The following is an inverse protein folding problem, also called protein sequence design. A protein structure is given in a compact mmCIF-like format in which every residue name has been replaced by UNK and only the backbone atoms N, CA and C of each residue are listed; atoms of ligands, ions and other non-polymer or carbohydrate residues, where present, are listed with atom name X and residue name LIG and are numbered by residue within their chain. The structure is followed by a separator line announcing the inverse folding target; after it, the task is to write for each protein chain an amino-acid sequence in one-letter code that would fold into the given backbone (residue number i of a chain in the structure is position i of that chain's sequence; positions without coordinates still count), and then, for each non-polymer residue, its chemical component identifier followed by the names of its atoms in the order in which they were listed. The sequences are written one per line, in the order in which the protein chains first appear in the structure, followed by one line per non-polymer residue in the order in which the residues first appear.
data_IF_145916675566
#
_entry.id   IF_145916675566
#
_cell.length_a   1.000
_cell.length_b   1.000
_cell.length_c   1.000
_cell.angle_alpha   90.00
_cell.angle_beta   90.00
_cell.angle_gamma   90.00
#
_symmetry.space_group_name_H-M   'P 1'
#
loop_
_entity.id
_entity.type
_entity.pdbx_description
1 polymer ?
#
# COMPACT_ATOMS: atom_id res chain seq x y z
N UNK A 1 13.18 -36.32 -31.86
CA UNK A 1 14.56 -35.69 -30.99
C UNK A 1 14.65 -34.43 -31.53
N UNK A 2 14.27 -33.70 -30.41
CA UNK A 2 14.36 -32.07 -30.08
C UNK A 2 15.86 -31.56 -29.49
N UNK A 3 16.04 -30.19 -30.92
CA UNK A 3 17.00 -29.98 -30.71
C UNK A 3 17.61 -29.05 -30.00
N UNK A 4 18.42 -29.20 -28.93
CA UNK A 4 18.91 -28.65 -27.76
C UNK A 4 19.51 -27.67 -28.12
N UNK A 5 18.92 -26.36 -28.37
CA UNK A 5 19.09 -25.20 -28.22
C UNK A 5 19.99 -24.79 -27.44
N UNK A 6 21.17 -24.45 -27.07
CA UNK A 6 22.11 -23.25 -26.65
C UNK A 6 22.09 -22.49 -26.93
N UNK A 7 21.09 -21.02 -26.78
CA UNK A 7 21.22 -20.23 -26.60
C UNK A 7 22.15 -19.29 -26.07
N UNK A 8 22.90 -18.53 -26.47
CA UNK A 8 24.34 -18.25 -25.49
C UNK A 8 23.38 -16.28 -25.64
N UNK A 9 22.58 -16.29 -24.29
CA UNK A 9 22.45 -14.73 -24.09
C UNK A 9 23.28 -13.65 -24.59
N UNK A 10 23.18 -12.72 -25.43
CA UNK A 10 23.78 -11.61 -25.79
C UNK A 10 23.76 -10.34 -24.89
N UNK A 11 24.74 -9.73 -24.63
CA UNK A 11 24.91 -8.74 -23.86
C UNK A 11 23.34 -7.29 -24.05
N UNK A 12 22.66 -7.33 -24.91
CA UNK A 12 21.78 -7.16 -25.04
C UNK A 12 20.26 -7.34 -24.31
N UNK A 13 20.34 -8.98 -24.86
CA UNK A 13 19.37 -9.63 -24.47
C UNK A 13 18.90 -9.67 -22.95
N UNK A 14 19.96 -10.07 -21.86
CA UNK A 14 20.63 -9.68 -20.81
C UNK A 14 20.38 -8.74 -20.22
N UNK A 15 20.07 -7.37 -21.11
CA UNK A 15 19.96 -6.00 -20.50
C UNK A 15 18.25 -5.99 -20.63
N UNK A 16 17.85 -5.99 -21.41
CA UNK A 16 16.30 -6.09 -22.31
C UNK A 16 15.60 -7.16 -21.19
N UNK A 17 15.87 -8.49 -20.48
CA UNK A 17 15.23 -9.10 -19.57
C UNK A 17 15.24 -8.29 -18.04
N UNK A 18 16.70 -7.75 -18.09
CA UNK A 18 17.06 -7.29 -16.55
C UNK A 18 15.39 -5.72 -16.23
N UNK A 19 15.49 -5.10 -17.73
CA UNK A 19 14.60 -4.02 -17.31
C UNK A 19 12.97 -4.42 -17.29
N UNK A 20 12.80 -5.81 -17.70
CA UNK A 20 11.42 -5.92 -17.73
C UNK A 20 11.14 -6.74 -16.43
N UNK A 21 12.10 -7.43 -15.28
CA UNK A 21 12.48 -7.39 -14.46
C UNK A 21 12.15 -6.30 -13.37
N UNK A 22 12.88 -5.43 -13.69
CA UNK A 22 12.76 -4.13 -12.59
C UNK A 22 11.65 -3.34 -12.83
N UNK A 23 10.83 -3.46 -14.08
CA UNK A 23 9.07 -3.22 -14.58
C UNK A 23 8.59 -4.18 -13.50
N UNK A 24 8.47 -5.48 -13.24
CA UNK A 24 7.61 -6.06 -12.37
C UNK A 24 8.24 -5.67 -11.18
N UNK A 25 9.00 -5.50 -10.71
CA UNK A 25 9.59 -5.23 -8.99
C UNK A 25 8.41 -4.01 -9.16
N UNK A 26 8.57 -2.84 -10.03
CA UNK A 26 7.67 -1.82 -9.91
C UNK A 26 6.69 -1.90 -9.52
N UNK A 27 5.75 -2.11 -10.54
CA UNK A 27 4.42 -2.69 -10.34
C UNK A 27 4.23 -3.57 -8.71
N UNK A 28 4.72 -4.30 -8.33
CA UNK A 28 4.85 -5.36 -7.29
C UNK A 28 4.54 -4.50 -5.89
N UNK A 29 6.03 -3.32 -5.93
CA UNK A 29 6.47 -2.40 -5.18
C UNK A 29 5.54 -0.91 -5.22
N UNK A 30 4.53 -0.98 -6.34
CA UNK A 30 3.62 0.04 -6.36
C UNK A 30 2.96 0.31 -5.33
N UNK A 31 3.09 1.90 -4.77
CA UNK A 31 2.75 2.61 -3.71
C UNK A 31 1.36 2.67 -3.50
N UNK A 32 0.50 2.55 -2.41
CA UNK A 32 -0.85 2.89 -2.42
C UNK A 32 -0.80 4.32 -2.60
N UNK A 33 -2.50 4.79 -3.26
CA UNK A 33 -2.71 6.28 -3.69
C UNK A 33 -1.87 6.55 -5.00
N UNK A 34 -1.29 5.77 -5.52
CA UNK A 34 -0.90 6.41 -7.25
C UNK A 34 -2.37 6.86 -7.92
N UNK A 35 -2.63 7.68 -8.51
CA UNK A 35 -3.70 8.83 -9.04
C UNK A 35 -3.99 7.44 -10.32
N UNK A 36 -4.74 6.95 -10.41
CA UNK A 36 -5.34 6.02 -11.05
C UNK A 36 -5.29 5.85 -13.03
N UNK A 37 -5.89 7.57 -12.77
CA UNK A 37 -5.67 7.89 -14.05
C UNK A 37 -4.46 8.10 -14.71
N UNK A 38 -3.52 8.74 -13.96
CA UNK A 38 -1.45 8.74 -14.28
C UNK A 38 -1.32 7.34 -14.45
N UNK A 39 -1.79 5.88 -13.77
CA UNK A 39 -1.49 4.96 -13.99
C UNK A 39 -2.27 4.48 -15.34
N UNK A 40 -3.45 4.38 -15.72
CA UNK A 40 -4.42 4.53 -16.71
C UNK A 40 -2.78 5.04 -17.78
N UNK A 41 -2.95 6.13 -18.06
CA UNK A 41 -1.97 6.98 -19.16
C UNK A 41 -0.94 6.02 -19.57
N UNK A 42 0.26 5.50 -18.18
CA UNK A 42 1.23 5.18 -18.05
C UNK A 42 1.18 3.30 -19.09
N UNK A 43 -0.01 2.56 -18.36
CA UNK A 43 -0.14 1.71 -19.02
C UNK A 43 -0.23 1.47 -20.58
N UNK A 44 -0.87 2.74 -21.74
CA UNK A 44 -1.78 2.87 -22.11
C UNK A 44 -0.54 2.76 -23.11
N UNK A 45 0.58 3.49 -22.49
CA UNK A 45 1.96 4.35 -23.58
C UNK A 45 3.29 3.00 -23.09
N UNK A 46 2.55 2.25 -22.24
CA UNK A 46 3.31 0.68 -22.22
C UNK A 46 2.87 0.10 -23.32
N UNK A 47 1.48 -0.27 -23.03
CA UNK A 47 1.03 -0.94 -24.67
C UNK A 47 1.46 -0.49 -25.60
N UNK A 48 1.36 0.61 -26.14
CA UNK A 48 1.70 1.58 -27.22
C UNK A 48 3.15 0.88 -27.99
N UNK A 49 3.87 0.37 -26.91
CA UNK A 49 5.57 -0.14 -27.01
C UNK A 49 5.50 -1.42 -27.18
N UNK A 50 4.57 -2.02 -26.67
CA UNK A 50 4.55 -3.66 -26.98
C UNK A 50 3.58 -4.10 -28.45
N UNK A 51 2.97 -3.01 -28.78
CA UNK A 51 1.77 -3.46 -30.06
C UNK A 51 3.04 -3.06 -31.46
N UNK A 52 2.65 -4.47 -32.18
CA UNK A 52 3.34 -4.46 -33.72
C UNK A 52 3.25 -3.24 -34.64
N UNK A 53 1.95 -2.59 -33.76
CA UNK A 53 1.53 -1.70 -34.74
C UNK A 53 0.56 -1.81 -36.33
N UNK A 54 0.63 -2.87 -36.63
CA UNK A 54 -0.11 -3.42 -37.89
C UNK A 54 -1.13 -3.34 -38.09
N UNK A 55 -2.11 -3.03 -37.39
CA UNK A 55 -3.35 -2.34 -37.23
C UNK A 55 -3.71 -0.75 -37.14
N UNK A 56 -4.57 -0.63 -37.78
CA UNK A 56 -5.01 1.20 -37.21
C UNK A 56 -5.32 1.81 -35.97
N UNK A 57 -5.85 0.87 -35.27
CA UNK A 57 -6.29 0.95 -34.04
C UNK A 57 -5.19 0.95 -33.27
N UNK A 58 -4.76 0.14 -32.89
CA UNK A 58 -2.80 0.11 -32.41
C UNK A 58 -2.05 1.12 -32.54
N UNK A 59 -1.80 1.53 -34.36
CA UNK A 59 -0.69 2.42 -34.37
C UNK A 59 -1.69 4.20 -34.57
N UNK A 60 -2.75 4.05 -34.75
CA UNK A 60 -2.91 5.54 -34.66
C UNK A 60 -3.70 5.58 -33.09
N UNK A 61 -4.48 5.05 -32.70
CA UNK A 61 -5.99 5.12 -32.10
C UNK A 61 -5.15 4.82 -30.66
N UNK A 62 -3.99 3.63 -30.12
CA UNK A 62 -3.66 4.12 -29.04
C UNK A 62 -2.54 5.25 -28.94
N UNK A 63 -2.12 6.01 -29.61
CA UNK A 63 -1.67 7.07 -29.68
C UNK A 63 -2.09 8.15 -29.14
N UNK A 64 -3.00 8.34 -30.31
CA UNK A 64 -4.20 9.32 -29.84
C UNK A 64 -4.73 9.40 -28.37
N UNK A 65 -5.01 8.12 -27.61
CA UNK A 65 -5.28 7.83 -26.33
C UNK A 65 -4.58 7.85 -25.82
N UNK A 66 -3.34 7.67 -25.82
CA UNK A 66 -2.38 8.18 -24.75
C UNK A 66 -1.68 9.76 -24.96
N UNK A 67 -1.96 10.42 -25.71
CA UNK A 67 -2.09 11.97 -26.17
C UNK A 67 -3.29 12.48 -25.27
N UNK A 68 -4.56 11.50 -25.37
CA UNK A 68 -5.98 12.36 -24.34
C UNK A 68 -5.55 11.98 -23.02
N UNK A 69 -4.95 10.79 -22.65
CA UNK A 69 -4.84 10.65 -21.38
C UNK A 69 -4.15 11.58 -20.67
N UNK A 70 -3.23 11.95 -21.56
CA UNK A 70 -1.77 13.14 -21.10
C UNK A 70 -2.24 14.34 -20.80
N UNK A 71 -3.23 14.58 -21.80
CA UNK A 71 -4.25 16.13 -21.64
C UNK A 71 -4.76 15.89 -20.54
N UNK A 72 -5.51 14.79 -19.76
CA UNK A 72 -6.42 15.04 -18.45
C UNK A 72 -5.15 15.35 -17.35
N UNK A 73 -3.86 14.29 -17.45
CA UNK A 73 -3.24 14.17 -16.33
C UNK A 73 -2.20 16.18 -15.95
N UNK A 74 -1.96 16.20 -17.45
CA UNK A 74 -1.16 17.60 -17.39
C UNK A 74 -2.36 19.09 -16.98
N UNK A 75 -3.42 19.03 -17.15
CA UNK A 75 -4.71 19.75 -16.48
C UNK A 75 -5.04 19.85 -18.01
N UNK A 76 -5.08 19.93 -18.98
CA UNK A 76 -5.06 20.62 -20.54
C UNK A 76 -6.23 20.14 -20.89
N UNK A 77 -6.99 18.94 -20.48
CA UNK A 77 -7.81 18.37 -21.02
C UNK A 77 -9.29 19.31 -21.04
N UNK A 78 -10.24 18.95 -22.04
CA UNK A 78 -11.32 19.46 -21.78
C UNK A 78 -12.40 18.84 -21.55
N UNK A 79 -13.99 18.60 -21.06
CA UNK A 79 -14.30 17.56 -21.28
C UNK A 79 -15.18 17.01 -22.46
N UNK A 80 -15.04 17.55 -23.61
CA UNK A 80 -15.00 16.76 -24.89
C UNK A 80 -13.82 16.04 -25.37
N UNK A 81 -12.38 16.22 -24.83
CA UNK A 81 -11.36 15.15 -24.61
C UNK A 81 -11.85 14.07 -23.29
N UNK A 82 -12.58 13.94 -22.87
CA UNK A 82 -13.22 12.86 -21.90
C UNK A 82 -13.75 11.95 -22.73
N UNK A 83 -14.70 12.50 -23.42
CA UNK A 83 -15.88 11.74 -24.36
C UNK A 83 -14.80 11.43 -25.31
N UNK A 84 -14.05 11.91 -26.07
CA UNK A 84 -13.28 11.54 -27.14
C UNK A 84 -12.29 10.36 -26.36
N UNK A 85 -11.96 10.14 -25.20
CA UNK A 85 -11.24 9.09 -24.40
C UNK A 85 -12.07 8.00 -24.48
N UNK A 86 -13.23 8.11 -24.37
CA UNK A 86 -14.16 7.20 -24.15
C UNK A 86 -14.42 6.44 -25.13
N UNK A 87 -14.93 7.63 -26.66
CA UNK A 87 -15.13 6.37 -27.61
C UNK A 87 -14.13 5.95 -28.39
N UNK A 88 -12.83 6.90 -28.45
CA UNK A 88 -11.90 6.02 -28.77
C UNK A 88 -11.33 4.63 -28.07
N UNK A 89 -11.83 4.69 -26.98
CA UNK A 89 -11.20 3.03 -26.73
C UNK A 89 -12.59 2.61 -26.73
N UNK A 90 -13.39 2.53 -27.01
CA UNK A 90 -14.60 1.49 -27.15
C UNK A 90 -14.72 1.18 -28.32
N UNK A 91 -13.96 2.53 -29.65
CA UNK A 91 -13.84 1.90 -31.19
C UNK A 91 -12.47 0.77 -31.29
N UNK A 92 -11.34 0.83 -30.25
CA UNK A 92 -9.95 0.55 -30.21
C UNK A 92 -10.63 -0.86 -30.08
N UNK A 93 -11.25 -1.33 -28.59
CA UNK A 93 -11.37 -2.50 -27.98
C UNK A 93 -11.87 -3.19 -29.08
N UNK A 94 -13.44 -2.64 -30.12
CA UNK A 94 -14.01 -3.66 -30.96
C UNK A 94 -12.98 -4.06 -32.15
N UNK A 95 -12.30 -3.07 -32.31
CA UNK A 95 -11.40 -3.28 -33.56
C UNK A 95 -10.25 -4.05 -33.97
N UNK A 96 -9.61 -3.62 -32.78
CA UNK A 96 -7.97 -3.93 -32.57
C UNK A 96 -8.09 -5.72 -33.23
N UNK A 97 -6.94 -5.88 -33.93
CA UNK A 97 -6.68 -7.85 -34.28
C UNK A 97 -5.94 -7.93 -33.38
N UNK A 98 -5.27 -7.61 -32.11
CA UNK A 98 -5.27 -8.82 -31.09
C UNK A 98 -5.60 -7.97 -29.74
N UNK A 99 -5.20 -9.18 -28.52
CA UNK A 99 -5.61 -9.10 -27.35
C UNK A 99 -4.70 -7.76 -26.91
N UNK A 100 -3.58 -7.60 -26.84
CA UNK A 100 -2.80 -6.11 -26.77
C UNK A 100 -3.41 -5.52 -26.81
N UNK A 101 -4.07 -4.45 -27.87
CA UNK A 101 -4.48 -3.37 -28.41
C UNK A 101 -6.19 -3.72 -27.79
N UNK A 102 -7.04 -4.76 -27.46
CA UNK A 102 -8.23 -5.23 -26.77
C UNK A 102 -7.75 -4.79 -25.31
N UNK A 103 -7.20 -5.21 -24.81
CA UNK A 103 -6.92 -5.19 -23.32
C UNK A 103 -6.76 -3.85 -23.15
N UNK A 104 -5.73 -3.14 -23.70
CA UNK A 104 -5.46 -2.12 -22.86
C UNK A 104 -6.83 -0.77 -23.42
N UNK A 105 -7.15 -1.23 -24.41
CA UNK A 105 -8.87 -0.02 -24.62
C UNK A 105 -9.76 -0.64 -23.82
N UNK A 106 -9.85 -1.57 -23.41
CA UNK A 106 -11.02 -2.51 -22.37
C UNK A 106 -10.20 -1.86 -20.90
N UNK A 107 -9.05 -1.55 -20.77
CA UNK A 107 -7.94 -0.97 -19.00
C UNK A 107 -9.05 0.32 -19.19
N UNK A 108 -8.93 0.67 -19.64
CA UNK A 108 -9.34 2.79 -20.17
C UNK A 108 -10.52 2.76 -19.96
N UNK A 109 -11.45 2.05 -20.43
CA UNK A 109 -13.03 1.68 -20.36
C UNK A 109 -13.51 1.42 -18.56
N UNK A 110 -12.22 0.45 -18.51
CA UNK A 110 -12.84 -0.28 -16.94
C UNK A 110 -12.56 1.02 -15.74
N UNK A 111 -11.27 2.02 -16.13
CA UNK A 111 -10.47 3.02 -15.70
C UNK A 111 -12.30 3.77 -15.40
N UNK A 112 -12.24 4.12 -16.91
CA UNK A 112 -13.55 5.03 -16.74
C UNK A 112 -14.42 4.63 -16.09
N UNK A 113 -15.58 3.79 -16.38
CA UNK A 113 -16.29 3.20 -15.49
C UNK A 113 -15.67 3.48 -13.71
N UNK A 114 -14.35 2.64 -13.63
CA UNK A 114 -14.24 2.62 -11.88
C UNK A 114 -13.72 4.35 -10.92
N UNK A 115 -13.16 5.14 -11.99
CA UNK A 115 -12.86 6.71 -11.52
C UNK A 115 -13.08 7.82 -12.49
N UNK A 116 -14.27 7.58 -12.85
CA UNK A 116 -14.99 8.89 -14.04
C UNK A 116 -14.90 10.26 -12.73
N UNK A 117 -15.25 10.08 -11.68
CA UNK A 117 -14.93 11.38 -11.17
C UNK A 117 -13.18 12.06 -10.75
N UNK A 118 -12.56 11.17 -10.87
CA UNK A 118 -10.95 11.50 -11.17
C UNK A 118 -10.72 12.30 -12.28
N UNK A 119 -10.98 11.71 -13.27
CA UNK A 119 -11.12 12.15 -14.57
C UNK A 119 -11.63 13.62 -15.03
N UNK A 120 -12.90 13.72 -14.22
CA UNK A 120 -13.67 15.13 -14.24
C UNK A 120 -13.03 15.85 -13.28
N UNK A 121 -12.51 15.96 -12.56
CA UNK A 121 -11.76 16.42 -10.87
C UNK A 121 -10.46 17.24 -11.64
N UNK A 122 -9.63 15.99 -12.12
CA UNK A 122 -8.41 16.67 -13.40
C UNK A 122 -8.78 17.50 -14.26
N UNK A 123 -9.79 17.69 -15.43
CA UNK A 123 -10.42 18.45 -16.21
C UNK A 123 -10.74 20.07 -15.31
N UNK A 124 -11.48 19.78 -14.45
CA UNK A 124 -12.41 20.64 -13.37
C UNK A 124 -11.44 21.68 -12.06
N UNK A 125 -11.50 20.75 -11.41
CA UNK A 125 -10.28 21.54 -10.35
C UNK A 125 -8.88 21.09 -10.33
N UNK A 126 -8.41 20.87 -11.22
CA UNK A 126 -6.66 20.70 -11.55
C UNK A 126 -6.19 19.79 -10.57
N UNK A 127 -6.74 19.25 -10.14
CA UNK A 127 -6.43 18.28 -8.96
C UNK A 127 -6.95 16.58 -9.10
N UNK A 128 -5.83 15.65 -8.34
CA UNK A 128 -7.11 14.18 -8.12
C UNK A 128 -7.51 13.92 -6.47
N UNK A 129 -8.81 13.08 -6.94
CA UNK A 129 -9.70 13.28 -5.74
C UNK A 129 -9.00 12.22 -5.06
N UNK A 130 -8.68 11.09 -5.76
CA UNK A 130 -8.06 9.72 -5.24
C UNK A 130 -6.82 9.90 -4.23
N UNK A 131 -7.04 9.99 -3.26
CA UNK A 131 -6.29 10.35 -2.12
C UNK A 131 -6.22 8.77 -1.13
N UNK A 132 -5.09 7.92 -1.55
CA UNK A 132 -5.23 7.14 -0.23
C UNK A 132 -4.44 8.10 1.05
N UNK A 133 -4.98 8.76 1.86
CA UNK A 133 -4.30 9.09 2.97
C UNK A 133 -3.28 8.79 3.77
N UNK A 134 -2.28 8.15 3.36
CA UNK A 134 -1.12 7.20 3.42
C UNK A 134 -0.30 7.04 2.28
N UNK A 135 0.28 7.71 1.71
CA UNK A 135 1.65 7.60 0.80
C UNK A 135 2.68 6.87 0.96
N UNK A 136 2.90 6.70 2.48
CA UNK A 136 3.67 5.75 2.75
C UNK A 136 3.28 4.08 3.08
N UNK A 137 3.55 3.33 2.14
CA UNK A 137 3.20 1.98 2.14
C UNK A 137 3.33 0.78 3.17
N UNK A 138 4.37 1.37 3.85
CA UNK A 138 4.67 0.51 5.17
C UNK A 138 3.59 1.21 6.18
N UNK A 139 3.09 2.44 6.37
CA UNK A 139 2.18 2.83 7.24
C UNK A 139 0.61 2.80 6.64
N UNK A 140 0.22 2.85 5.66
CA UNK A 140 -0.43 2.51 5.04
C UNK A 140 -1.07 0.93 5.07
N UNK A 141 -0.19 -0.28 4.76
CA UNK A 141 -0.34 -1.39 4.85
C UNK A 141 -0.56 -1.60 6.43
N UNK A 142 -0.15 -0.73 7.49
CA UNK A 142 0.08 -1.38 9.27
C UNK A 142 -1.68 -0.87 9.65
N UNK A 143 -2.66 -2.15 9.99
CA UNK A 143 -3.74 -1.81 10.53
C UNK A 143 -3.39 -0.81 11.73
N UNK A 144 -2.67 -0.74 12.39
CA UNK A 144 -2.60 -0.44 13.36
C UNK A 144 -1.99 1.10 12.94
N UNK A 145 -2.09 1.52 11.81
CA UNK A 145 -1.28 3.09 11.41
C UNK A 145 0.01 3.38 11.89
N UNK A 146 0.73 2.53 12.34
CA UNK A 146 2.12 3.04 13.11
C UNK A 146 3.21 3.68 12.56
N UNK A 147 3.90 4.47 13.22
CA UNK A 147 4.78 5.45 12.60
C UNK A 147 5.95 4.45 12.12
N UNK A 148 6.10 3.91 11.17
CA UNK A 148 7.09 2.43 10.60
C UNK A 148 8.43 3.35 10.63
N UNK A 149 8.70 4.51 9.90
CA UNK A 149 9.85 4.89 9.64
C UNK A 149 10.39 6.10 10.90
N UNK A 150 9.88 6.60 11.77
CA UNK A 150 9.69 7.27 12.75
C UNK A 150 10.23 6.31 13.68
N UNK A 151 9.74 5.14 14.24
CA UNK A 151 10.25 4.58 15.39
C UNK A 151 11.78 3.22 14.22
N UNK A 152 11.49 3.30 13.29
CA UNK A 152 13.20 2.76 12.69
C UNK A 152 13.97 3.57 12.96
N UNK A 153 14.22 4.98 12.35
CA UNK A 153 14.81 6.09 12.56
C UNK A 153 15.56 6.29 14.31
N UNK A 154 14.63 5.88 15.12
CA UNK A 154 14.86 6.17 16.53
C UNK A 154 15.95 4.62 17.04
N UNK A 155 15.57 3.76 16.52
CA UNK A 155 15.99 2.35 16.69
C UNK A 155 17.36 1.96 15.83
N UNK A 156 17.60 3.05 15.28
CA UNK A 156 18.89 3.12 14.45
C UNK A 156 19.78 4.40 15.46
N UNK A 157 19.41 5.07 15.97
CA UNK A 157 19.64 6.06 16.75
C UNK A 157 19.98 5.43 17.92
N UNK A 158 19.79 3.98 18.60
CA UNK A 158 19.88 3.54 19.63
C UNK A 158 18.70 4.28 20.48
N UNK A 159 17.75 5.16 20.35
CA UNK A 159 16.73 5.47 21.00
C UNK A 159 15.55 4.60 21.42
N UNK A 160 15.60 3.31 21.56
CA UNK A 160 14.77 1.73 21.88
C UNK A 160 13.72 2.40 22.43
N UNK A 161 14.05 3.42 23.99
CA UNK A 161 12.45 3.76 24.58
C UNK A 161 11.71 4.25 23.80
N UNK A 162 12.26 5.86 23.07
CA UNK A 162 11.31 6.12 22.55
C UNK A 162 10.75 5.92 21.20
N UNK A 163 11.44 4.96 20.15
CA UNK A 163 10.97 3.84 19.26
C UNK A 163 9.44 3.67 19.98
N UNK A 164 9.91 2.95 21.14
CA UNK A 164 8.55 2.11 21.83
C UNK A 164 7.55 3.01 22.15
N UNK A 165 7.61 4.18 22.69
CA UNK A 165 7.01 5.50 22.62
C UNK A 165 5.80 5.91 21.29
N UNK A 166 6.75 6.53 20.52
CA UNK A 166 5.91 5.70 19.16
C UNK A 166 5.29 5.00 18.86
N UNK A 167 5.71 3.96 18.85
CA UNK A 167 4.84 2.62 18.54
C UNK A 167 3.35 2.73 19.14
N UNK A 168 3.84 3.04 20.99
CA UNK A 168 2.10 2.52 21.78
C UNK A 168 1.42 3.65 21.31
N UNK A 169 1.97 5.08 20.72
CA UNK A 169 0.73 5.94 20.11
C UNK A 169 -0.34 5.35 19.54
N UNK A 170 0.05 4.46 18.48
CA UNK A 170 -1.03 3.61 17.86
C UNK A 170 -1.61 2.49 18.37
N UNK A 171 -0.42 1.59 18.92
CA UNK A 171 -0.30 0.38 19.10
C UNK A 171 -0.21 0.03 20.96
N UNK A 172 -0.89 -0.33 21.80
CA UNK A 172 -0.58 -0.79 23.08
C UNK A 172 0.41 -1.53 23.07
N UNK A 173 0.58 -3.02 21.90
CA UNK A 173 1.05 -3.74 22.29
C UNK A 173 2.61 -4.30 21.72
N UNK A 174 3.65 -3.39 21.43
CA UNK A 174 4.62 -3.31 20.64
C UNK A 174 5.05 -4.94 20.93
N UNK A 175 5.18 -5.62 22.44
CA UNK A 175 5.95 -6.70 22.33
C UNK A 175 5.29 -7.84 21.48
N UNK A 176 4.02 -8.20 21.81
CA UNK A 176 2.64 -8.58 20.88
C UNK A 176 3.07 -8.82 19.11
N UNK A 177 2.86 -7.30 18.61
CA UNK A 177 2.98 -7.38 17.18
C UNK A 177 4.37 -7.56 16.88
N UNK A 178 5.61 -7.59 17.77
CA UNK A 178 6.93 -7.76 17.89
C UNK A 178 7.16 -9.32 17.26
N UNK A 179 6.62 -10.10 17.85
CA UNK A 179 6.22 -11.51 17.97
C UNK A 179 5.38 -12.29 17.42
N UNK A 180 4.34 -11.62 17.10
CA UNK A 180 3.25 -12.43 15.87
C UNK A 180 2.52 -11.88 14.86
N UNK A 181 2.96 -10.93 14.89
CA UNK A 181 2.75 -9.80 13.87
C UNK A 181 2.82 -10.54 12.43
N UNK A 182 1.80 -10.96 11.33
CA UNK A 182 2.34 -11.51 9.96
C UNK A 182 2.65 -10.44 9.28
N UNK A 183 3.42 -8.94 9.51
CA UNK A 183 3.91 -7.85 9.07
C UNK A 183 3.65 -7.62 7.79
N UNK A 184 2.00 -7.09 7.41
CA UNK A 184 1.82 -6.80 6.19
C UNK A 184 2.17 -5.61 5.66
N UNK A 185 2.32 -5.00 6.61
CA UNK A 185 3.89 -3.43 5.84
C UNK A 185 4.97 -4.07 5.52
N UNK A 186 5.58 -5.12 5.35
CA UNK A 186 6.57 -5.58 4.46
C UNK A 186 6.14 -5.72 3.41
N UNK A 187 5.51 -6.30 2.60
CA UNK A 187 4.66 -6.42 1.55
C UNK A 187 5.26 -5.59 0.08
N UNK A 188 4.98 -4.59 0.70
CA UNK A 188 5.01 -3.05 -0.47
C UNK A 188 5.95 -2.44 0.19
N UNK A 189 7.30 -2.71 0.84
CA UNK A 189 8.46 -2.05 0.86
C UNK A 189 8.88 -1.37 0.00
N UNK A 190 8.96 -0.33 0.03
CA UNK A 190 9.84 0.90 -1.31
C UNK A 190 11.33 -0.18 -1.32
N UNK A 191 11.88 -0.43 -0.45
CA UNK A 191 13.40 -1.35 -0.61
C UNK A 191 13.27 -2.58 -1.57
N UNK A 192 11.82 -3.06 -1.44
CA UNK A 192 12.27 -3.98 -2.68
C UNK A 192 12.53 -3.41 -3.89
N UNK A 193 12.48 -1.83 -4.42
CA UNK A 193 12.87 -1.54 -5.86
C UNK A 193 14.53 -2.02 -5.60
N UNK A 194 15.46 -2.17 -4.39
CA UNK A 194 16.79 -2.23 -4.58
C UNK A 194 16.97 -3.52 -4.59
N UNK A 195 16.44 -4.41 -3.21
CA UNK A 195 17.01 -5.61 -2.83
C UNK A 195 15.41 -6.36 -1.84
N UNK A 196 15.21 -6.15 -0.89
CA UNK A 196 14.65 -6.98 -0.20
C UNK A 196 13.47 -5.80 0.67
N UNK A 197 12.40 -6.61 1.49
CA UNK A 197 11.80 -5.83 1.97
C UNK A 197 12.57 -5.69 3.72
N UNK A 198 12.52 -4.38 4.17
CA UNK A 198 12.89 -4.00 5.42
C UNK A 198 12.64 -4.74 6.20
N UNK A 199 13.36 -5.72 7.29
CA UNK A 199 12.74 -6.54 8.42
C UNK A 199 12.11 -5.88 9.12
N UNK A 200 10.95 -5.36 9.19
CA UNK A 200 10.29 -4.00 10.41
C UNK A 200 9.66 -5.13 11.33
N UNK A 201 9.71 -5.85 11.31
CA UNK A 201 9.01 -6.45 12.43
C UNK A 201 10.23 -7.16 13.63
N UNK A 202 11.33 -7.55 12.74
CA UNK A 202 12.65 -7.89 13.47
C UNK A 202 13.00 -6.61 13.93
N UNK A 203 12.94 -5.54 13.41
CA UNK A 203 13.41 -4.31 13.95
C UNK A 203 12.82 -3.67 15.28
N UNK A 204 11.03 -3.96 14.97
CA UNK A 204 10.18 -3.89 16.21
C UNK A 204 10.65 -4.61 17.15
N UNK A 205 11.35 -5.95 16.93
CA UNK A 205 11.91 -6.60 18.07
C UNK A 205 13.09 -5.98 19.23
N UNK A 206 13.97 -5.36 17.87
CA UNK A 206 15.60 -5.32 18.81
C UNK A 206 14.68 -3.90 19.26
N UNK A 207 13.26 -2.75 18.91
CA UNK A 207 13.51 -1.87 20.04
C UNK A 207 12.39 -2.26 21.48
N UNK A 208 11.58 -3.25 21.10
CA UNK A 208 11.24 -4.00 22.32
C UNK A 208 12.29 -4.73 23.31
N UNK A 209 12.67 -5.31 22.79
CA UNK A 209 13.95 -5.76 23.58
C UNK A 209 14.99 -5.13 24.25
N UNK A 210 15.59 -4.04 24.11
CA UNK A 210 16.28 -3.08 24.20
C UNK A 210 15.83 -1.78 25.02
N UNK A 211 14.48 -1.20 24.95
CA UNK A 211 13.80 -0.32 25.62
C UNK A 211 13.74 -0.23 26.92
N UNK A 212 14.24 -1.43 27.64
CA UNK A 212 14.22 -1.80 29.30
C UNK A 212 12.38 -1.38 29.60
N UNK A 213 12.62 -0.86 30.64
CA UNK A 213 11.36 0.23 31.39
C UNK A 213 10.66 0.92 30.57
N UNK A 214 9.64 0.83 29.81
CA UNK A 214 9.07 2.50 29.25
C UNK A 214 7.41 2.86 30.02
N UNK A 215 8.06 3.54 30.40
CA UNK A 215 6.70 4.45 31.33
C UNK A 215 4.80 4.16 30.18
N UNK A 216 4.28 4.03 30.80
CA UNK A 216 2.83 4.36 30.17
C UNK A 216 2.85 6.11 29.95
N UNK A 217 2.35 6.58 28.70
CA UNK A 217 1.64 7.92 28.96
C UNK A 217 0.97 8.36 30.29
N UNK A 218 0.98 9.76 30.15
CA UNK A 218 0.36 10.54 31.05
C UNK A 218 -1.01 10.43 30.32
N UNK A 219 -2.36 10.44 31.51
CA UNK A 219 -3.31 10.53 31.53
C UNK A 219 -4.06 11.89 30.91
N UNK A 220 -4.96 12.05 30.28
CA UNK A 220 -5.87 13.67 30.34
C UNK A 220 -6.51 13.74 31.80
N UNK A 221 -7.14 15.10 31.83
CA UNK A 221 -7.72 15.57 32.87
C UNK A 221 -9.05 14.37 33.12
N UNK A 222 -9.00 13.38 34.47
CA UNK A 222 -10.47 13.02 34.30
C UNK A 222 -11.46 13.45 34.08
N UNK A 223 -12.32 13.02 32.89
CA UNK A 223 -13.73 13.41 32.51
C UNK A 223 -14.68 13.38 33.53
N UNK A 224 -14.56 12.71 34.55
CA UNK A 224 -15.74 11.93 35.58
C UNK A 224 -16.45 10.94 34.90
N UNK A 225 -16.41 10.27 33.55
CA UNK A 225 -16.83 9.21 33.15
C UNK A 225 -16.32 7.99 33.57
N UNK A 226 -17.09 6.54 33.44
CA UNK A 226 -16.76 5.50 33.77
C UNK A 226 -17.40 4.25 32.65
N UNK A 227 -16.44 3.72 32.27
CA UNK A 227 -16.63 2.87 30.91
C UNK A 227 -16.52 1.35 31.72
N UNK A 228 -17.28 0.22 31.65
CA UNK A 228 -16.88 -1.18 31.57
C UNK A 228 -17.19 -1.55 30.11
N UNK A 229 -15.52 -2.45 30.26
CA UNK A 229 -15.24 -2.89 29.08
C UNK A 229 -15.65 -4.51 29.14
N UNK A 230 -16.30 -5.57 28.73
CA UNK A 230 -15.95 -6.88 28.70
C UNK A 230 -14.94 -7.71 27.69
N UNK A 231 -14.41 -8.16 28.54
CA UNK A 231 -13.26 -9.20 27.60
C UNK A 231 -12.15 -8.86 27.64
N UNK A 232 -11.16 -9.37 28.46
CA UNK A 232 -9.67 -8.98 28.66
C UNK A 232 -8.74 -9.39 27.31
N UNK A 233 -9.35 -9.14 26.80
CA UNK A 233 -8.00 -9.76 24.91
C UNK A 233 -7.86 -8.27 25.02
N UNK A 234 -6.68 -8.55 23.68
CA UNK A 234 -6.22 -7.88 22.89
C UNK A 234 -6.97 -6.53 22.66
N UNK A 235 -8.63 -6.65 22.35
CA UNK A 235 -9.21 -5.55 21.44
C UNK A 235 -9.80 -4.72 23.33
N UNK A 236 -9.91 -5.42 23.83
CA UNK A 236 -10.63 -5.05 25.37
C UNK A 236 -9.44 -3.80 26.23
N UNK A 237 -8.23 -4.76 26.20
CA UNK A 237 -7.65 -4.26 26.68
C UNK A 237 -6.50 -2.48 25.69
N UNK A 238 -7.17 -3.05 24.68
CA UNK A 238 -6.40 -1.58 24.03
C UNK A 238 -7.73 -0.09 24.09
N UNK A 239 -8.71 -0.72 24.36
CA UNK A 239 -9.69 0.09 24.36
C UNK A 239 -9.71 0.65 26.05
N UNK A 240 -9.48 0.00 27.02
CA UNK A 240 -8.82 0.38 28.12
C UNK A 240 -7.92 1.29 28.56
N UNK A 241 -6.99 0.73 27.61
CA UNK A 241 -5.73 1.77 27.29
C UNK A 241 -5.98 2.66 26.93
N UNK A 242 -6.69 3.04 25.82
CA UNK A 242 -7.04 4.30 25.10
C UNK A 242 -8.01 5.25 25.83
N UNK A 243 -8.85 4.81 26.37
CA UNK A 243 -10.09 5.36 27.39
C UNK A 243 -9.44 6.32 28.62
N UNK A 244 -8.63 5.16 29.54
CA UNK A 244 -7.98 5.38 30.49
C UNK A 244 -6.85 6.63 30.15
N UNK A 245 -6.11 6.71 29.01
CA UNK A 245 -5.01 7.70 28.65
C UNK A 245 -5.78 9.38 27.96
N UNK A 246 -7.32 8.78 27.71
CA UNK A 246 -8.39 9.87 27.23
C UNK A 246 -8.87 10.73 28.90
N UNK A 247 -8.33 9.99 29.94
CA UNK A 247 -8.96 10.55 31.42
C UNK A 247 -10.58 9.70 31.90
N UNK A 248 -10.80 8.64 31.12
CA UNK A 248 -12.06 7.94 31.99
C UNK A 248 -11.27 7.08 32.54
N UNK A 249 -12.58 6.77 33.69
CA UNK A 249 -12.64 5.64 34.84
C UNK A 249 -12.77 4.42 34.37
N UNK A 250 -12.06 3.14 33.26
CA UNK A 250 -12.14 2.20 32.73
C UNK A 250 -12.00 0.49 34.16
N UNK A 251 -12.92 0.62 34.02
CA UNK A 251 -13.35 -1.15 34.64
C UNK A 251 -13.37 -2.60 33.61
N UNK A 252 -12.05 -3.36 33.04
CA UNK A 252 -12.36 -4.68 32.47
C UNK A 252 -13.23 -5.59 33.42
N UNK A 253 -13.90 -6.28 32.71
CA UNK A 253 -14.48 -7.14 33.52
C UNK A 253 -13.97 -8.68 32.12
N UNK A 254 -13.32 -9.90 33.12
CA UNK A 254 -12.75 -10.68 32.34
C UNK A 254 -13.12 -11.88 32.61
N UNK A 255 -13.95 -13.10 31.83
CA UNK A 255 -14.50 -14.28 33.06
C UNK A 255 -13.13 -15.53 32.68
N UNK A 256 -11.63 -15.39 32.48
CA UNK A 256 -10.94 -16.37 32.58
C UNK A 256 -9.73 -15.90 33.47
N UNK A 257 -9.64 -15.97 34.47
CA UNK A 257 -8.37 -16.19 35.87
C UNK A 257 -7.00 -15.31 35.20
N UNK A 258 -6.70 -15.00 33.98
CA UNK A 258 -5.42 -14.44 33.51
C UNK A 258 -6.47 -13.20 32.45
N UNK A 259 -5.71 -11.80 32.18
CA UNK A 259 -5.75 -11.02 31.31
C UNK A 259 -4.85 -11.70 30.09
N UNK A 260 -5.58 -10.96 28.58
CA UNK A 260 -4.52 -11.23 27.39
C UNK A 260 -5.42 -12.07 26.65
N UNK A 261 -6.73 -12.98 26.58
CA UNK A 261 -7.50 -13.46 25.86
C UNK A 261 -6.72 -14.55 25.38
N UNK A 262 -6.80 -14.19 24.21
CA UNK A 262 -5.64 -15.35 22.76
C UNK A 262 -4.18 -14.88 23.37
N UNK A 263 -3.68 -14.04 23.32
CA UNK A 263 -2.61 -13.44 23.48
C UNK A 263 -1.87 -14.74 25.07
N UNK A 264 -2.73 -15.10 25.82
CA UNK A 264 -2.68 -15.61 27.14
C UNK A 264 -2.53 -16.97 26.59
N UNK A 265 -4.17 -17.30 26.35
CA UNK A 265 -4.75 -18.92 26.16
C UNK A 265 -4.50 -19.67 24.60
N UNK A 266 -4.36 -18.62 23.65
CA UNK A 266 -4.50 -19.34 22.52
C UNK A 266 -3.14 -19.58 21.61
N UNK A 267 -2.54 -18.21 21.73
CA UNK A 267 -0.92 -18.54 21.10
C UNK A 267 0.00 -19.26 21.87
N UNK A 268 0.37 -20.14 21.71
CA UNK A 268 1.84 -21.06 21.62
C UNK A 268 2.89 -20.00 22.26
N UNK A 269 3.57 -20.70 23.66
CA UNK A 269 4.09 -20.22 24.44
C UNK A 269 5.61 -19.86 23.70
N UNK A 270 5.65 -20.58 22.16
CA UNK A 270 7.51 -20.71 21.90
C UNK A 270 7.21 -19.29 20.92
N UNK A 271 6.06 -18.99 20.37
CA UNK A 271 5.63 -17.81 19.73
C UNK A 271 5.60 -16.67 20.49
N UNK A 272 4.90 -16.64 21.73
CA UNK A 272 4.77 -15.61 22.30
C UNK A 272 4.31 -16.18 23.98
N UNK A 273 5.77 -15.94 24.50
CA UNK A 273 5.82 -16.32 25.99
C UNK A 273 5.56 -15.35 27.11
#
# INVERSE_FOLDING_TARGET
MSRLLLQTESRAEAVAEMLYKDMERRIAASPPGVCPVDLTAALVKMTQVQTCGKCSPCRIGLEKLAENLTLVTSHKATMETLENIELLAANIAKTADCAIGINAAQTVLSSLEGFRDDYISHITEHRCQYSVTKSIPCIANCPANVDIPGYIELTKAGRFADAVRVIRKDNPFPTACALVCEHPCETRCRRTFLDAPVNIRGIKRSAVDKAGFVPAPERMAPTGKKVAVIGGGPSGLSCAYFLQLMGHDVTVYESHKKLGGMLVYGIPAYRLP
#
